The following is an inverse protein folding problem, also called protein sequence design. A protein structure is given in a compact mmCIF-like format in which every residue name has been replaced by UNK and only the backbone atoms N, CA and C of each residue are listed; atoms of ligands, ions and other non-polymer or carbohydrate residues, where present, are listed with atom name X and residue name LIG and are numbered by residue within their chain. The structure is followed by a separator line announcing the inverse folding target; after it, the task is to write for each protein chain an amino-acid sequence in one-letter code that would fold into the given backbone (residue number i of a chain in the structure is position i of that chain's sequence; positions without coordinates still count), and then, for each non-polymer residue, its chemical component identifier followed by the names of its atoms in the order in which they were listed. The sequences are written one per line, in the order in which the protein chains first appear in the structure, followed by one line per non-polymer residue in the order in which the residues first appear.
data_IF_246428230537
#
_entry.id   IF_246428230537
#
_cell.length_a   1.000
_cell.length_b   1.000
_cell.length_c   1.000
_cell.angle_alpha   90.00
_cell.angle_beta   90.00
_cell.angle_gamma   90.00
#
_symmetry.space_group_name_H-M   'P 1'
#
loop_
_entity.id
_entity.type
_entity.pdbx_description
1 polymer ?
#
# COMPACT_ATOMS: atom_id res chain seq x y z
N UNK A 1 14.16 -9.20 13.46
CA UNK A 1 14.82 -7.91 13.30
C UNK A 1 13.86 -6.85 12.77
N UNK A 2 13.97 -5.65 13.30
CA UNK A 2 13.15 -4.53 12.85
C UNK A 2 13.94 -3.62 11.91
N UNK A 3 15.18 -3.99 11.64
CA UNK A 3 16.05 -3.19 10.77
C UNK A 3 15.36 -2.86 9.46
N UNK A 4 15.62 -1.66 8.95
CA UNK A 4 15.00 -1.21 7.71
C UNK A 4 15.79 -1.67 6.49
N UNK A 5 16.79 -2.51 6.73
CA UNK A 5 17.61 -3.05 5.65
C UNK A 5 16.81 -3.98 4.76
N UNK A 6 15.62 -4.38 5.23
CA UNK A 6 14.74 -5.27 4.49
C UNK A 6 13.78 -4.48 3.61
N UNK A 7 13.94 -3.17 3.58
CA UNK A 7 13.10 -2.31 2.76
C UNK A 7 13.76 -2.03 1.42
N UNK A 8 13.41 -2.82 0.42
CA UNK A 8 13.93 -2.65 -0.93
C UNK A 8 12.81 -2.34 -1.92
N UNK A 9 13.16 -1.71 -3.03
CA UNK A 9 12.19 -1.39 -4.07
C UNK A 9 11.44 -2.63 -4.54
N UNK A 10 10.14 -2.50 -4.70
CA UNK A 10 9.32 -3.57 -5.25
C UNK A 10 8.11 -3.02 -5.99
N UNK A 11 7.64 -1.86 -5.55
CA UNK A 11 6.47 -1.23 -6.17
C UNK A 11 6.70 -0.93 -7.64
N UNK A 12 7.84 -0.28 -7.93
CA UNK A 12 8.19 0.07 -9.30
C UNK A 12 8.20 -1.15 -10.20
N UNK A 13 9.01 -2.14 -9.83
CA UNK A 13 9.13 -3.37 -10.62
C UNK A 13 7.79 -4.07 -10.76
N UNK A 14 7.01 -4.07 -9.68
CA UNK A 14 5.74 -4.77 -9.66
C UNK A 14 4.78 -4.24 -10.71
N UNK A 15 4.66 -2.91 -10.78
CA UNK A 15 3.73 -2.27 -11.70
C UNK A 15 4.23 -2.33 -13.13
N UNK A 16 5.55 -2.32 -13.31
CA UNK A 16 6.16 -2.47 -14.62
C UNK A 16 5.90 -3.86 -15.19
N UNK A 17 6.04 -4.88 -14.35
CA UNK A 17 5.85 -6.26 -14.78
C UNK A 17 4.38 -6.57 -14.99
N UNK A 18 3.51 -5.71 -14.46
CA UNK A 18 2.07 -5.89 -14.60
C UNK A 18 1.42 -4.67 -15.23
N UNK A 19 2.04 -4.14 -16.28
CA UNK A 19 1.54 -2.94 -16.94
C UNK A 19 0.38 -3.26 -17.86
N UNK A 20 0.14 -4.55 -18.08
CA UNK A 20 -0.97 -4.99 -18.92
C UNK A 20 -2.28 -5.01 -18.13
N UNK A 21 -2.89 -3.84 -17.98
CA UNK A 21 -4.04 -3.68 -17.09
C UNK A 21 -5.28 -4.33 -17.68
N UNK A 22 -5.23 -4.63 -18.98
CA UNK A 22 -6.34 -5.27 -19.66
C UNK A 22 -6.23 -6.78 -19.62
N UNK A 23 -5.05 -7.27 -19.24
CA UNK A 23 -4.77 -8.71 -19.26
C UNK A 23 -4.65 -9.25 -17.84
N UNK A 24 -4.19 -8.39 -16.92
CA UNK A 24 -3.97 -8.81 -15.54
C UNK A 24 -5.29 -8.88 -14.77
N UNK A 25 -5.44 -9.93 -13.98
CA UNK A 25 -6.67 -10.13 -13.21
C UNK A 25 -6.92 -8.98 -12.25
N UNK A 26 -8.15 -8.48 -12.25
CA UNK A 26 -8.51 -7.35 -11.41
C UNK A 26 -8.16 -7.61 -9.95
N UNK A 27 -8.32 -8.85 -9.53
CA UNK A 27 -8.05 -9.24 -8.14
C UNK A 27 -6.81 -10.12 -8.05
N UNK A 28 -5.95 -10.03 -9.04
CA UNK A 28 -4.72 -10.80 -9.07
C UNK A 28 -3.81 -10.41 -7.91
N UNK A 29 -3.61 -11.36 -6.98
CA UNK A 29 -2.78 -11.10 -5.80
C UNK A 29 -1.31 -11.03 -6.18
N UNK A 30 -0.59 -10.08 -5.58
CA UNK A 30 0.79 -9.82 -5.94
C UNK A 30 1.75 -10.32 -4.86
N UNK A 31 1.23 -10.46 -3.64
CA UNK A 31 2.02 -10.96 -2.53
C UNK A 31 1.28 -12.08 -1.79
N UNK A 32 2.03 -12.90 -1.07
CA UNK A 32 1.44 -13.99 -0.30
C UNK A 32 0.49 -13.47 0.77
N UNK A 33 -0.46 -14.31 1.17
CA UNK A 33 -1.36 -13.98 2.27
C UNK A 33 -0.67 -14.13 3.62
N UNK A 34 -0.76 -13.10 4.44
CA UNK A 34 -0.21 -13.15 5.80
C UNK A 34 -1.28 -13.55 6.80
N UNK A 35 -0.84 -14.10 7.94
CA UNK A 35 -1.74 -14.52 8.99
C UNK A 35 -1.82 -13.49 10.10
N UNK A 36 -2.76 -13.69 11.03
CA UNK A 36 -2.84 -12.84 12.22
C UNK A 36 -1.56 -12.90 13.04
N UNK A 37 -0.90 -14.05 13.01
CA UNK A 37 0.38 -14.22 13.68
C UNK A 37 1.48 -13.39 13.01
N UNK A 38 1.46 -13.38 11.69
CA UNK A 38 2.39 -12.56 10.92
C UNK A 38 2.17 -11.08 11.18
N UNK A 39 0.91 -10.68 11.27
CA UNK A 39 0.56 -9.29 11.55
C UNK A 39 0.93 -8.91 12.98
N UNK A 40 0.84 -9.88 13.88
CA UNK A 40 1.22 -9.66 15.27
C UNK A 40 2.72 -9.44 15.41
N UNK A 41 3.49 -10.25 14.70
CA UNK A 41 4.95 -10.18 14.78
C UNK A 41 5.58 -10.30 13.39
N UNK A 42 5.46 -9.25 12.59
CA UNK A 42 5.97 -9.26 11.23
C UNK A 42 7.49 -9.17 11.20
N UNK A 43 8.06 -8.58 12.25
CA UNK A 43 9.51 -8.47 12.36
C UNK A 43 10.12 -9.77 12.87
N UNK A 44 9.27 -10.73 13.20
CA UNK A 44 9.73 -12.05 13.63
C UNK A 44 9.34 -13.12 12.63
N UNK A 45 8.86 -12.69 11.46
CA UNK A 45 8.42 -13.62 10.43
C UNK A 45 9.32 -13.56 9.21
N UNK A 46 10.13 -14.61 9.03
CA UNK A 46 11.08 -14.66 7.92
C UNK A 46 10.37 -14.45 6.58
N UNK A 47 9.15 -14.97 6.47
CA UNK A 47 8.37 -14.80 5.26
C UNK A 47 8.25 -13.34 4.86
N UNK A 48 8.13 -12.47 5.86
CA UNK A 48 8.04 -11.04 5.62
C UNK A 48 9.43 -10.41 5.49
N UNK A 49 10.33 -10.82 6.38
CA UNK A 49 11.64 -10.19 6.47
C UNK A 49 12.41 -10.33 5.17
N UNK A 50 12.27 -11.49 4.52
CA UNK A 50 13.05 -11.81 3.33
C UNK A 50 12.32 -11.37 2.07
N UNK A 51 11.15 -10.77 2.25
CA UNK A 51 10.35 -10.30 1.12
C UNK A 51 10.06 -8.81 1.23
N UNK A 52 10.86 -8.00 0.53
CA UNK A 52 10.67 -6.56 0.54
C UNK A 52 9.25 -6.18 0.12
N UNK A 53 8.60 -7.07 -0.62
CA UNK A 53 7.27 -6.81 -1.15
C UNK A 53 6.27 -6.54 -0.03
N UNK A 54 6.54 -7.11 1.14
CA UNK A 54 5.64 -6.97 2.28
C UNK A 54 5.86 -5.64 2.99
N UNK A 55 7.00 -5.01 2.73
CA UNK A 55 7.36 -3.77 3.39
C UNK A 55 6.80 -2.56 2.66
N UNK A 56 6.25 -1.61 3.41
CA UNK A 56 5.72 -0.38 2.83
C UNK A 56 5.76 0.76 3.85
N UNK A 57 5.71 1.99 3.35
CA UNK A 57 5.65 3.16 4.20
C UNK A 57 4.44 4.03 3.88
N UNK A 58 3.82 4.59 4.91
CA UNK A 58 2.68 5.48 4.73
C UNK A 58 3.12 6.94 4.69
N UNK A 59 2.68 7.65 3.66
CA UNK A 59 3.08 9.04 3.46
C UNK A 59 1.93 9.99 3.77
N UNK A 60 0.71 9.51 3.58
CA UNK A 60 -0.48 10.31 3.86
C UNK A 60 -1.75 9.53 3.56
N UNK A 61 -2.80 9.79 4.34
CA UNK A 61 -4.10 9.18 4.11
C UNK A 61 -5.11 10.21 3.61
N UNK A 62 -6.19 9.72 3.00
CA UNK A 62 -7.19 10.59 2.40
C UNK A 62 -8.48 10.59 3.21
N UNK A 63 -9.11 9.42 3.32
CA UNK A 63 -10.43 9.30 3.91
C UNK A 63 -10.81 7.86 4.14
N UNK A 64 -11.99 7.64 4.72
CA UNK A 64 -12.51 6.29 4.92
C UNK A 64 -13.95 6.18 4.43
N UNK A 65 -14.21 5.16 3.62
CA UNK A 65 -15.52 4.99 3.00
C UNK A 65 -15.85 3.52 2.81
N UNK A 66 -17.10 3.15 3.07
CA UNK A 66 -17.54 1.76 2.95
C UNK A 66 -16.72 0.85 3.86
N UNK A 67 -16.35 1.37 5.03
CA UNK A 67 -15.55 0.61 5.98
C UNK A 67 -14.17 0.28 5.43
N UNK A 68 -13.74 1.05 4.43
CA UNK A 68 -12.43 0.85 3.83
C UNK A 68 -11.59 2.12 3.91
N UNK A 69 -10.30 1.95 4.22
CA UNK A 69 -9.41 3.09 4.38
C UNK A 69 -8.66 3.38 3.09
N UNK A 70 -8.63 4.65 2.70
CA UNK A 70 -7.98 5.07 1.47
C UNK A 70 -6.78 5.96 1.76
N UNK A 71 -5.59 5.48 1.43
CA UNK A 71 -4.35 6.17 1.77
C UNK A 71 -3.32 6.04 0.67
N UNK A 72 -2.15 6.62 0.88
CA UNK A 72 -1.05 6.53 -0.07
C UNK A 72 0.22 5.99 0.58
N UNK A 73 0.84 5.01 -0.05
CA UNK A 73 2.04 4.39 0.49
C UNK A 73 3.14 4.31 -0.55
N UNK A 74 4.37 4.06 -0.11
CA UNK A 74 5.50 3.92 -1.01
C UNK A 74 6.56 2.99 -0.43
N UNK A 75 7.68 2.86 -1.14
CA UNK A 75 8.83 2.13 -0.61
C UNK A 75 10.13 2.86 -0.96
N UNK A 76 11.21 2.09 -1.11
CA UNK A 76 12.52 2.66 -1.40
C UNK A 76 12.54 3.31 -2.77
N UNK A 77 11.60 2.92 -3.62
CA UNK A 77 11.45 3.55 -4.93
C UNK A 77 10.23 4.46 -4.98
N UNK A 78 9.21 4.03 -5.71
CA UNK A 78 8.14 4.92 -6.12
C UNK A 78 6.92 4.80 -5.21
N UNK A 79 5.94 5.66 -5.41
CA UNK A 79 4.79 5.74 -4.52
C UNK A 79 3.51 5.35 -5.25
N UNK A 80 2.60 4.70 -4.52
CA UNK A 80 1.35 4.22 -5.11
C UNK A 80 0.22 4.26 -4.10
N UNK A 81 -1.00 4.48 -4.59
CA UNK A 81 -2.18 4.52 -3.74
C UNK A 81 -2.52 3.13 -3.22
N UNK A 82 -3.16 3.07 -2.06
CA UNK A 82 -3.53 1.81 -1.44
C UNK A 82 -4.93 1.87 -0.84
N UNK A 83 -5.70 0.80 -1.06
CA UNK A 83 -7.01 0.69 -0.44
C UNK A 83 -7.07 -0.51 0.51
N UNK A 84 -7.54 -0.25 1.73
CA UNK A 84 -7.60 -1.29 2.76
C UNK A 84 -9.01 -1.84 2.92
N UNK A 85 -9.17 -3.13 2.63
CA UNK A 85 -10.48 -3.75 2.62
C UNK A 85 -11.12 -3.74 4.00
N UNK A 86 -12.44 -3.94 4.06
CA UNK A 86 -13.15 -4.01 5.32
C UNK A 86 -12.54 -5.07 6.24
N UNK A 87 -12.17 -6.20 5.66
CA UNK A 87 -11.46 -7.25 6.40
C UNK A 87 -10.15 -6.73 6.97
N UNK A 88 -9.39 -6.02 6.14
CA UNK A 88 -8.13 -5.44 6.57
C UNK A 88 -8.34 -4.51 7.77
N UNK A 89 -9.32 -3.62 7.66
CA UNK A 89 -9.61 -2.67 8.72
C UNK A 89 -9.97 -3.38 10.03
N UNK A 90 -10.91 -4.32 9.93
CA UNK A 90 -11.36 -5.05 11.11
C UNK A 90 -10.21 -5.74 11.82
N UNK A 91 -9.41 -6.46 11.06
CA UNK A 91 -8.27 -7.20 11.62
C UNK A 91 -7.26 -6.25 12.24
N UNK A 92 -6.92 -5.19 11.51
CA UNK A 92 -6.00 -4.18 12.00
C UNK A 92 -6.46 -3.63 13.35
N UNK A 93 -7.74 -3.32 13.45
CA UNK A 93 -8.29 -2.72 14.66
C UNK A 93 -8.20 -3.67 15.84
N UNK A 94 -8.48 -4.95 15.59
CA UNK A 94 -8.38 -5.97 16.62
C UNK A 94 -6.95 -6.11 17.12
N UNK A 95 -5.99 -6.00 16.21
CA UNK A 95 -4.59 -6.17 16.55
C UNK A 95 -4.06 -4.96 17.31
N UNK A 96 -4.30 -3.78 16.76
CA UNK A 96 -3.63 -2.56 17.23
C UNK A 96 -4.55 -1.74 18.11
N UNK A 97 -5.81 -2.11 18.17
CA UNK A 97 -6.81 -1.36 18.93
C UNK A 97 -6.84 0.10 18.49
N UNK A 98 -6.72 0.32 17.19
CA UNK A 98 -6.76 1.68 16.64
C UNK A 98 -7.05 1.66 15.15
N UNK A 99 -7.18 2.84 14.56
CA UNK A 99 -7.49 2.97 13.14
C UNK A 99 -6.21 3.02 12.30
N UNK A 100 -6.35 2.69 11.03
CA UNK A 100 -5.21 2.62 10.12
C UNK A 100 -4.63 4.01 9.87
N UNK A 101 -5.42 5.03 10.16
CA UNK A 101 -4.99 6.42 9.93
C UNK A 101 -4.55 7.08 11.23
N UNK A 102 -4.54 6.29 12.31
CA UNK A 102 -4.13 6.80 13.61
C UNK A 102 -2.64 7.10 13.65
N UNK A 103 -2.27 8.29 13.20
CA UNK A 103 -0.88 8.73 13.24
C UNK A 103 0.07 7.64 12.77
N UNK A 104 -0.11 7.22 11.51
CA UNK A 104 0.70 6.15 10.94
C UNK A 104 1.60 6.69 9.83
N UNK A 105 1.55 7.99 9.61
CA UNK A 105 2.21 8.60 8.46
C UNK A 105 3.71 8.75 8.71
N UNK A 106 4.14 8.42 9.91
CA UNK A 106 5.57 8.36 10.23
C UNK A 106 5.95 6.99 10.78
N UNK A 107 5.11 5.99 10.51
CA UNK A 107 5.36 4.64 10.97
C UNK A 107 5.70 3.71 9.81
N UNK A 108 6.18 2.52 10.13
CA UNK A 108 6.51 1.53 9.10
C UNK A 108 5.50 0.40 9.07
N UNK A 109 4.91 0.16 7.91
CA UNK A 109 3.77 -0.73 7.80
C UNK A 109 4.15 -2.01 7.06
N UNK A 110 3.36 -3.07 7.28
CA UNK A 110 3.52 -4.31 6.52
C UNK A 110 2.20 -4.74 5.88
N UNK A 111 2.26 -5.08 4.60
CA UNK A 111 1.07 -5.50 3.86
C UNK A 111 1.07 -7.00 3.61
N UNK A 112 -0.11 -7.57 3.45
CA UNK A 112 -0.25 -9.00 3.17
C UNK A 112 -1.55 -9.30 2.43
N UNK A 113 -1.55 -10.39 1.69
CA UNK A 113 -2.74 -10.81 0.95
C UNK A 113 -3.27 -9.67 0.09
N UNK A 114 -2.37 -9.01 -0.63
CA UNK A 114 -2.73 -7.83 -1.40
C UNK A 114 -2.73 -8.12 -2.90
N UNK A 115 -3.55 -7.38 -3.64
CA UNK A 115 -3.66 -7.56 -5.08
C UNK A 115 -3.50 -6.23 -5.82
N UNK A 116 -3.27 -6.32 -7.12
CA UNK A 116 -3.07 -5.12 -7.95
C UNK A 116 -4.27 -4.88 -8.86
N UNK A 117 -4.78 -3.66 -8.84
CA UNK A 117 -5.95 -3.31 -9.65
C UNK A 117 -5.83 -1.88 -10.18
N UNK A 118 -6.24 -1.69 -11.43
CA UNK A 118 -6.14 -0.38 -12.07
C UNK A 118 -7.47 0.37 -11.98
N UNK A 119 -7.39 1.66 -11.67
CA UNK A 119 -8.59 2.49 -11.54
C UNK A 119 -8.50 3.71 -12.43
N UNK A 120 -9.65 4.33 -12.68
CA UNK A 120 -9.72 5.50 -13.55
C UNK A 120 -9.74 6.79 -12.72
N UNK A 121 -9.75 7.92 -13.41
CA UNK A 121 -9.80 9.22 -12.75
C UNK A 121 -11.01 9.33 -11.83
N UNK A 122 -12.20 9.10 -12.40
CA UNK A 122 -13.44 9.25 -11.65
C UNK A 122 -13.47 8.31 -10.45
N UNK A 123 -12.86 7.14 -10.61
CA UNK A 123 -12.81 6.15 -9.53
C UNK A 123 -11.97 6.66 -8.37
N UNK A 124 -10.76 7.10 -8.66
CA UNK A 124 -9.87 7.65 -7.65
C UNK A 124 -10.47 8.90 -7.01
N UNK A 125 -11.25 9.63 -7.78
CA UNK A 125 -11.95 10.81 -7.28
C UNK A 125 -13.06 10.42 -6.31
N UNK A 126 -13.77 9.34 -6.63
CA UNK A 126 -14.94 8.93 -5.86
C UNK A 126 -14.54 8.07 -4.68
N UNK A 127 -13.37 7.44 -4.78
CA UNK A 127 -12.90 6.52 -3.74
C UNK A 127 -11.84 7.17 -2.86
N UNK A 128 -10.72 7.53 -3.47
CA UNK A 128 -9.61 8.13 -2.74
C UNK A 128 -9.84 9.60 -2.48
N UNK A 129 -10.88 10.16 -3.12
CA UNK A 129 -11.24 11.55 -2.94
C UNK A 129 -10.20 12.47 -3.56
N UNK A 130 -9.56 12.01 -4.62
CA UNK A 130 -8.51 12.77 -5.29
C UNK A 130 -8.48 12.46 -6.78
N UNK A 131 -8.68 13.49 -7.60
CA UNK A 131 -8.59 13.35 -9.05
C UNK A 131 -7.18 13.01 -9.48
N UNK A 132 -7.06 12.17 -10.50
CA UNK A 132 -5.75 11.72 -10.98
C UNK A 132 -5.09 12.77 -11.85
N UNK A 133 -5.89 13.69 -12.38
CA UNK A 133 -5.39 14.68 -13.32
C UNK A 133 -4.28 15.52 -12.71
N UNK A 134 -4.27 15.58 -11.39
CA UNK A 134 -3.30 16.41 -10.68
C UNK A 134 -2.14 15.57 -10.15
N UNK A 135 -2.30 14.26 -10.19
CA UNK A 135 -1.33 13.35 -9.60
C UNK A 135 -1.06 12.15 -10.52
N UNK A 136 -1.15 12.38 -11.82
CA UNK A 136 -0.85 11.34 -12.80
C UNK A 136 -0.60 11.94 -14.18
N UNK A 137 -0.01 11.14 -15.06
CA UNK A 137 0.09 11.51 -16.47
C UNK A 137 -0.91 10.74 -17.33
N UNK A 138 -1.54 9.75 -16.73
CA UNK A 138 -2.52 8.93 -17.43
C UNK A 138 -3.82 8.81 -16.64
N UNK A 139 -4.91 8.56 -17.35
CA UNK A 139 -6.24 8.52 -16.72
C UNK A 139 -6.44 7.21 -15.97
N UNK A 140 -5.59 6.22 -16.24
CA UNK A 140 -5.70 4.91 -15.60
C UNK A 140 -4.41 4.56 -14.88
N UNK A 141 -4.53 4.31 -13.57
CA UNK A 141 -3.36 4.11 -12.73
C UNK A 141 -3.53 2.88 -11.84
N UNK A 142 -2.41 2.25 -11.48
CA UNK A 142 -2.44 1.06 -10.64
C UNK A 142 -2.71 1.43 -9.18
N UNK A 143 -3.45 0.57 -8.49
CA UNK A 143 -3.67 0.74 -7.06
C UNK A 143 -3.54 -0.59 -6.32
N UNK A 144 -2.96 -0.54 -5.12
CA UNK A 144 -2.79 -1.73 -4.30
C UNK A 144 -3.99 -1.96 -3.37
N UNK A 145 -4.55 -3.15 -3.42
CA UNK A 145 -5.66 -3.51 -2.54
C UNK A 145 -5.22 -4.50 -1.47
N UNK A 146 -5.17 -4.04 -0.23
CA UNK A 146 -4.57 -4.81 0.86
C UNK A 146 -5.63 -5.41 1.77
N UNK A 147 -5.49 -6.68 2.08
CA UNK A 147 -6.46 -7.38 2.93
C UNK A 147 -5.89 -7.62 4.33
N UNK A 148 -4.58 -7.77 4.41
CA UNK A 148 -3.91 -7.84 5.70
C UNK A 148 -2.88 -6.71 5.86
N UNK A 149 -2.92 -6.05 7.01
CA UNK A 149 -2.04 -4.91 7.25
C UNK A 149 -1.71 -4.79 8.74
N UNK A 150 -0.47 -4.39 9.03
CA UNK A 150 -0.07 -4.11 10.40
C UNK A 150 1.02 -3.04 10.45
N UNK A 151 0.90 -2.13 11.40
CA UNK A 151 1.72 -0.92 11.43
C UNK A 151 2.45 -0.78 12.75
N UNK A 152 3.77 -0.60 12.68
CA UNK A 152 4.57 -0.36 13.87
C UNK A 152 5.47 0.85 13.71
N UNK A 153 5.69 1.58 14.79
CA UNK A 153 6.54 2.77 14.77
C UNK A 153 8.01 2.39 14.74
N UNK A 154 8.46 1.88 13.60
CA UNK A 154 9.84 1.45 13.45
C UNK A 154 10.67 2.48 12.70
N UNK A 155 10.25 2.80 11.48
CA UNK A 155 11.00 3.69 10.61
C UNK A 155 10.22 4.96 10.32
N UNK A 156 10.77 6.10 10.72
CA UNK A 156 10.14 7.39 10.47
C UNK A 156 9.99 7.64 8.97
N UNK A 157 8.79 8.04 8.56
CA UNK A 157 8.50 8.24 7.15
C UNK A 157 8.23 9.72 6.86
N UNK A 158 8.72 10.18 5.71
CA UNK A 158 8.52 11.56 5.30
C UNK A 158 7.10 11.79 4.81
N UNK A 159 6.75 13.05 4.60
CA UNK A 159 5.39 13.42 4.19
C UNK A 159 5.18 13.16 2.70
N UNK A 160 3.92 13.18 2.28
CA UNK A 160 3.58 12.99 0.88
C UNK A 160 3.93 14.23 0.06
N UNK A 161 5.03 14.17 -0.67
CA UNK A 161 5.45 15.27 -1.53
C UNK A 161 4.51 15.40 -2.73
N UNK A 162 4.50 16.60 -3.32
CA UNK A 162 3.56 16.90 -4.40
C UNK A 162 4.14 16.48 -5.75
N UNK A 163 4.31 15.17 -5.92
CA UNK A 163 4.79 14.64 -7.19
C UNK A 163 4.54 13.14 -7.29
N UNK A 164 3.78 12.73 -8.29
CA UNK A 164 3.51 11.32 -8.54
C UNK A 164 4.73 10.62 -9.12
N UNK A 165 4.84 9.32 -8.85
CA UNK A 165 5.96 8.52 -9.37
C UNK A 165 5.45 7.39 -10.26
N UNK A 166 4.76 6.43 -9.65
CA UNK A 166 4.18 5.32 -10.38
C UNK A 166 3.19 5.81 -11.43
N UNK A 167 2.49 6.89 -11.12
CA UNK A 167 1.48 7.45 -12.01
C UNK A 167 2.11 8.42 -13.01
N UNK A 168 3.38 8.74 -12.79
CA UNK A 168 4.11 9.63 -13.69
C UNK A 168 4.95 8.84 -14.69
N UNK A 169 5.39 7.65 -14.29
CA UNK A 169 6.25 6.83 -15.12
C UNK A 169 5.60 5.49 -15.43
N UNK A 170 4.28 5.50 -15.61
CA UNK A 170 3.53 4.28 -15.86
C UNK A 170 3.72 3.79 -17.30
#
# INVERSE_FOLDING_TARGET
STDSVFLQPWIKALIEDNSEHDQYHPSGHVIPSLTKQDLALPHMSPTILTNPCHFAKITKFYNVCDYKVYASIRDSSHQILVEFSQECVSNFERTHNCRITSETTNCLMIIGDADLVYVTNSRAMSHFKISLSNISSKEIVPVLNVNQATIFDIDQVGSLSTFPFVYKYL
#
